data_IF_513286061172
#
_entry.id   IF_513286061172
#
_cell.length_a   1.000
_cell.length_b   1.000
_cell.length_c   1.000
_cell.angle_alpha   90.00
_cell.angle_beta   90.00
_cell.angle_gamma   90.00
#
_symmetry.space_group_name_H-M   'P 1'
#
loop_
_entity.id
_entity.type
_entity.pdbx_description
1 polymer ?
#
# COMPACT_ATOMS: atom_id res chain seq x y z
N UNK A 1 11.45 -9.89 -21.15
CA UNK A 1 10.16 -8.39 -20.47
C UNK A 1 10.41 -8.81 -18.91
N UNK A 2 10.76 -7.41 -18.51
CA UNK A 2 11.19 -7.27 -16.53
C UNK A 2 9.39 -7.95 -15.96
N UNK A 3 10.25 -8.97 -14.79
CA UNK A 3 8.44 -9.03 -14.10
C UNK A 3 8.17 -8.01 -13.14
N UNK A 4 7.33 -7.38 -13.32
CA UNK A 4 6.77 -6.41 -12.62
C UNK A 4 6.56 -6.49 -11.06
N UNK A 5 6.71 -6.50 -10.15
CA UNK A 5 6.34 -6.51 -8.42
C UNK A 5 5.87 -5.07 -8.61
N UNK A 6 4.43 -4.16 -7.88
CA UNK A 6 3.67 -4.05 -7.67
C UNK A 6 3.37 -4.18 -5.91
N UNK A 7 4.18 -3.27 -5.21
CA UNK A 7 3.56 -2.79 -3.46
C UNK A 7 2.54 -1.82 -3.40
N UNK A 8 1.38 -2.10 -2.47
CA UNK A 8 0.30 -1.35 -2.46
C UNK A 8 0.60 -1.01 -0.94
N UNK A 9 0.53 0.14 -0.25
CA UNK A 9 0.85 0.63 1.10
C UNK A 9 -0.66 1.64 1.63
N UNK A 10 -1.75 1.26 2.17
CA UNK A 10 -2.62 1.92 3.10
C UNK A 10 -1.80 2.56 4.64
N UNK A 11 -1.40 3.81 4.47
CA UNK A 11 -0.18 4.19 5.19
C UNK A 11 -1.70 4.91 6.81
N UNK A 12 -0.47 4.21 8.16
CA UNK A 12 -1.31 4.45 8.69
C UNK A 12 -0.40 3.71 10.02
N UNK A 13 -1.06 3.54 11.90
CA UNK A 13 -0.19 2.60 12.67
C UNK A 13 -0.93 1.16 12.10
N UNK A 14 -1.80 1.08 11.46
CA UNK A 14 -2.19 -0.42 11.13
C UNK A 14 -2.35 -0.40 9.25
N UNK A 15 -1.27 -0.42 8.83
CA UNK A 15 -0.45 -0.87 7.43
C UNK A 15 -0.87 -1.81 6.85
N UNK A 16 -1.98 -1.14 5.96
CA UNK A 16 -2.58 -2.34 5.05
C UNK A 16 -1.60 -2.57 3.98
N UNK A 17 -1.07 -3.34 3.91
CA UNK A 17 -0.06 -4.18 2.82
C UNK A 17 -0.30 -5.23 1.93
N UNK A 18 0.15 -5.22 0.60
CA UNK A 18 -0.33 -5.89 -0.33
C UNK A 18 1.07 -5.97 -1.64
N UNK A 19 0.95 -7.14 -2.43
CA UNK A 19 1.82 -7.37 -3.25
C UNK A 19 0.94 -8.16 -4.74
N UNK A 20 1.69 -7.53 -5.72
CA UNK A 20 1.16 -8.22 -6.92
C UNK A 20 2.58 -8.72 -7.49
N UNK A 21 2.96 -9.85 -8.07
CA UNK A 21 3.89 -10.72 -9.13
C UNK A 21 3.23 -10.24 -10.75
N UNK A 22 3.37 -9.71 -11.95
CA UNK A 22 2.98 -9.90 -13.05
C UNK A 22 1.02 -9.79 -13.01
N UNK A 23 0.40 -9.20 -12.15
CA UNK A 23 -0.79 -9.23 -11.81
C UNK A 23 -1.52 -9.93 -11.20
N UNK A 24 -0.94 -10.92 -10.84
CA UNK A 24 -1.40 -12.13 -9.64
C UNK A 24 -1.22 -11.63 -8.40
N UNK A 25 -2.42 -11.24 -7.65
CA UNK A 25 -2.34 -10.82 -6.14
C UNK A 25 -1.70 -12.45 -5.14
N UNK A 26 -0.27 -12.21 -4.53
CA UNK A 26 0.18 -12.70 -3.26
C UNK A 26 0.13 -12.41 -2.23
N UNK A 27 0.09 -11.49 -1.69
CA UNK A 27 0.21 -11.04 -0.21
C UNK A 27 -0.93 -9.68 -0.42
N UNK A 28 -1.92 -9.94 1.02
CA UNK A 28 -2.73 -9.17 1.21
C UNK A 28 -3.12 -9.12 3.08
N UNK A 29 -2.10 -8.36 3.25
CA UNK A 29 -1.95 -8.38 5.28
C UNK A 29 -2.36 -6.63 5.76
N UNK A 30 -2.12 -6.75 7.29
CA UNK A 30 -2.08 -5.91 7.94
C UNK A 30 -1.03 -5.69 8.71
N UNK A 31 -0.19 -5.03 8.59
CA UNK A 31 1.34 -4.53 9.21
C UNK A 31 1.29 -3.40 10.60
N UNK A 32 2.50 -3.06 11.29
CA UNK A 32 2.72 -2.28 11.98
C UNK A 32 3.62 -1.88 10.64
N UNK A 33 3.93 -0.17 10.46
CA UNK A 33 4.66 0.31 9.62
C UNK A 33 5.88 -0.13 9.18
N UNK A 34 6.70 -0.27 10.86
CA UNK A 34 8.44 -0.77 10.67
C UNK A 34 8.03 -2.16 9.68
N UNK A 35 7.27 -2.99 10.39
CA UNK A 35 7.01 -4.28 9.37
C UNK A 35 6.83 -4.70 8.20
N UNK A 36 6.12 -3.25 7.83
CA UNK A 36 5.46 -3.18 5.93
C UNK A 36 7.16 -2.49 5.63
N UNK A 37 7.71 -1.63 6.01
CA UNK A 37 8.73 -1.00 5.76
C UNK A 37 10.21 -2.22 5.53
N UNK A 38 10.18 -3.29 6.48
CA UNK A 38 11.19 -4.30 5.87
C UNK A 38 10.19 -5.13 4.84
N UNK A 39 9.34 -5.49 5.10
CA UNK A 39 9.13 -6.59 4.17
C UNK A 39 8.90 -6.03 2.83
N UNK A 40 8.62 -4.55 2.12
CA UNK A 40 8.96 -3.64 0.91
C UNK A 40 10.87 -3.66 0.97
N UNK A 41 11.74 -3.60 2.08
CA UNK A 41 13.05 -3.47 1.79
C UNK A 41 13.35 -5.12 1.52
N UNK A 42 12.87 -5.92 2.14
CA UNK A 42 13.76 -7.08 2.18
C UNK A 42 12.29 -7.02 0.48
N UNK A 43 11.38 -7.39 -0.17
CA UNK A 43 11.28 -7.64 -1.55
C UNK A 43 12.08 -6.85 -2.47
N UNK A 44 12.80 -5.87 -2.11
CA UNK A 44 13.86 -4.64 -3.19
C UNK A 44 15.02 -5.45 -3.36
N UNK A 45 15.44 -5.59 -1.95
CA UNK A 45 17.21 -6.43 -1.99
C UNK A 45 16.67 -7.48 -2.45
N UNK A 46 15.85 -8.77 -2.53
CA UNK A 46 16.08 -10.27 -3.16
C UNK A 46 15.40 -9.62 -4.70
N UNK A 47 14.97 -8.93 -5.07
CA UNK A 47 14.92 -8.50 -6.45
C UNK A 47 16.01 -8.26 -7.37
N UNK A 48 16.74 -7.59 -6.56
CA UNK A 48 18.36 -6.92 -6.60
C UNK A 48 19.25 -8.17 -6.76
N UNK A 49 18.80 -9.24 -6.05
CA UNK A 49 19.85 -10.36 -5.84
C UNK A 49 19.26 -11.30 -6.95
N UNK A 50 18.54 -11.34 -7.54
CA UNK A 50 18.10 -12.45 -8.15
C UNK A 50 18.89 -12.46 -9.56
N UNK A 51 18.26 -13.48 -10.32
CA UNK A 51 18.94 -13.76 -11.91
C UNK A 51 17.75 -13.40 -12.74
N UNK A 52 16.84 -12.85 -12.43
CA UNK A 52 15.66 -12.56 -13.23
C UNK A 52 15.84 -11.18 -12.60
N UNK A 53 15.16 -10.16 -13.82
CA UNK A 53 15.30 -9.11 -14.15
C UNK A 53 13.87 -8.52 -13.20
N UNK A 54 13.41 -8.03 -12.28
CA UNK A 54 12.54 -7.00 -11.59
C UNK A 54 12.32 -5.88 -11.82
N UNK A 55 11.12 -5.56 -11.71
CA UNK A 55 10.82 -4.15 -11.72
C UNK A 55 9.46 -4.01 -10.65
N UNK A 56 10.30 -3.11 -9.36
CA UNK A 56 9.43 -2.66 -8.53
C UNK A 56 9.07 -1.35 -8.42
N UNK A 57 7.39 -1.21 -8.25
CA UNK A 57 6.99 -0.12 -7.59
C UNK A 57 6.43 -0.13 -6.82
N UNK A 58 6.19 0.95 -5.40
CA UNK A 58 5.43 0.83 -4.48
C UNK A 58 4.47 2.28 -4.43
N UNK A 59 3.04 1.71 -4.25
CA UNK A 59 1.99 2.70 -4.51
C UNK A 59 1.38 2.52 -3.02
N UNK A 60 1.98 4.26 -2.64
CA UNK A 60 1.11 4.70 -1.45
C UNK A 60 0.14 5.52 -1.41
N UNK A 61 -0.80 4.97 -0.46
CA UNK A 61 -2.13 6.01 -0.17
C UNK A 61 -1.27 7.33 0.61
N UNK A 62 -1.41 8.49 0.17
CA UNK A 62 -0.88 9.95 0.72
C UNK A 62 -2.23 10.75 1.62
N UNK A 63 -2.47 10.80 2.56
CA UNK A 63 -3.37 11.53 2.95
C UNK A 63 -3.15 12.84 3.38
N UNK A 64 -2.11 13.56 2.88
CA UNK A 64 -1.72 14.73 1.90
C UNK A 64 -2.44 15.45 1.26
N UNK A 65 -2.77 14.38 0.37
CA UNK A 65 -2.76 15.45 -1.27
C UNK A 65 -5.00 15.16 -0.65
N UNK A 66 -5.60 14.62 -0.06
CA UNK A 66 -6.63 14.96 0.29
C UNK A 66 -7.01 16.06 0.88
N UNK A 67 -8.16 16.81 0.06
CA UNK A 67 -8.74 17.48 -0.50
C UNK A 67 -9.99 18.74 0.83
N UNK A 68 -10.32 17.17 1.30
CA UNK A 68 -11.72 17.55 2.17
C UNK A 68 -10.92 17.07 3.18
N UNK A 69 -11.64 17.63 4.80
CA UNK A 69 -11.13 16.54 6.00
C UNK A 69 -12.74 16.69 6.45
N UNK A 70 -13.65 15.73 6.75
CA UNK A 70 -14.74 15.60 8.02
C UNK A 70 -14.53 15.46 9.13
N UNK A 71 -14.98 16.27 10.13
CA UNK A 71 -15.05 15.63 11.68
C UNK A 71 -14.31 16.90 12.28
N UNK A 72 -14.68 16.48 13.76
CA UNK A 72 -14.34 16.71 14.78
C UNK A 72 -12.57 16.63 15.54
N UNK A 73 -12.21 17.59 16.18
CA UNK A 73 -10.69 18.44 16.63
C UNK A 73 -10.09 16.68 16.92
N UNK A 74 -10.81 15.86 17.28
CA UNK A 74 -10.14 14.38 17.26
C UNK A 74 -9.37 13.89 15.87
N UNK A 75 -10.46 14.24 14.95
CA UNK A 75 -10.01 13.74 13.35
C UNK A 75 -9.39 14.26 13.04
N UNK A 76 -8.80 15.57 13.30
CA UNK A 76 -7.73 16.46 13.09
C UNK A 76 -6.22 16.39 13.36
N UNK A 77 -6.68 15.82 14.56
CA UNK A 77 -5.31 15.18 15.32
C UNK A 77 -4.89 13.76 14.69
N UNK A 78 -5.54 13.13 14.47
CA UNK A 78 -5.55 11.77 13.25
C UNK A 78 -4.68 12.01 12.21
N UNK A 79 -5.24 12.96 11.87
CA UNK A 79 -4.64 13.61 10.23
C UNK A 79 -3.39 14.20 9.93
N UNK A 80 -2.73 14.59 11.24
CA UNK A 80 -1.64 15.24 11.76
C UNK A 80 -0.60 13.81 11.41
N UNK A 81 -0.82 12.82 12.47
CA UNK A 81 0.04 11.88 12.81
C UNK A 81 -0.05 11.11 11.03
N UNK A 82 -1.19 10.81 10.63
CA UNK A 82 -1.43 10.05 9.23
C UNK A 82 -0.58 10.81 8.44
N UNK A 83 -0.49 11.95 8.07
CA UNK A 83 0.44 12.73 7.55
C UNK A 83 2.30 12.59 7.49
N UNK A 84 2.25 12.23 8.75
CA UNK A 84 3.65 12.14 9.18
C UNK A 84 3.83 11.13 8.38
N UNK A 85 3.30 9.52 8.79
CA UNK A 85 3.51 8.70 8.40
C UNK A 85 3.74 8.48 6.43
N UNK A 86 2.68 9.03 6.16
CA UNK A 86 3.24 9.65 4.62
C UNK A 86 4.62 9.72 4.09
N UNK A 87 4.93 11.26 5.04
CA UNK A 87 6.41 11.41 5.13
C UNK A 87 7.44 10.51 5.36
N UNK A 88 7.17 9.93 5.97
CA UNK A 88 8.28 8.20 6.70
C UNK A 88 8.43 8.07 5.60
N UNK A 89 7.30 7.59 4.80
CA UNK A 89 7.24 6.12 3.82
C UNK A 89 8.00 7.00 2.53
N UNK A 90 7.87 8.71 1.80
CA UNK A 90 8.09 8.78 1.15
C UNK A 90 10.35 8.65 1.25
N UNK A 91 9.96 9.29 2.92
CA UNK A 91 11.75 9.20 2.70
C UNK A 91 12.38 8.17 2.79
N UNK A 92 11.82 7.36 3.20
CA UNK A 92 12.10 5.70 3.30
C UNK A 92 12.73 5.80 2.17
N UNK A 93 11.75 5.33 1.18
CA UNK A 93 11.72 4.86 -0.34
C UNK A 93 12.69 5.51 -0.89
N UNK A 94 12.60 7.33 -0.98
CA UNK A 94 14.11 7.68 -0.81
C UNK A 94 15.84 7.14 -0.87
N UNK A 95 15.51 6.90 1.07
CA UNK A 95 16.78 6.59 1.25
C UNK A 95 16.90 4.93 0.70
N UNK A 96 16.04 4.14 0.20
CA UNK A 96 16.69 2.80 0.03
C UNK A 96 16.65 2.96 -1.45
N UNK A 97 16.75 3.92 -2.48
CA UNK A 97 16.39 3.92 -3.90
C UNK A 97 15.25 2.94 -4.44
N UNK A 98 14.25 3.25 -3.60
CA UNK A 98 13.01 2.32 -4.30
C UNK A 98 11.94 3.39 -4.86
N UNK A 99 11.52 2.40 -6.01
CA UNK A 99 10.64 3.41 -7.09
C UNK A 99 9.06 3.69 -5.98
N UNK A 100 8.68 4.63 -6.63
CA UNK A 100 7.01 4.76 -5.62
C UNK A 100 6.39 5.71 -6.40
N UNK A 101 5.28 5.92 -5.89
CA UNK A 101 4.07 6.62 -6.23
C UNK A 101 3.19 7.16 -5.12
N UNK A 102 3.16 7.91 -4.84
CA UNK A 102 2.07 8.76 -3.55
C UNK A 102 0.73 8.95 -4.34
N UNK A 103 -0.72 8.27 -4.34
CA UNK A 103 -1.48 8.19 -4.55
C UNK A 103 -2.35 8.90 -3.95
N UNK A 104 -3.67 9.85 -4.36
CA UNK A 104 -4.60 10.59 -3.52
C UNK A 104 -5.32 9.55 -2.89
N UNK A 105 -6.20 9.81 -1.78
CA UNK A 105 -7.50 8.76 -1.44
C UNK A 105 -8.33 9.43 -1.98
N UNK A 106 -9.02 8.31 -2.13
CA UNK A 106 -10.38 8.41 -3.28
C UNK A 106 -11.26 8.92 -2.07
N UNK A 107 -12.93 9.38 -2.31
CA UNK A 107 -13.77 9.62 -1.61
C UNK A 107 -14.22 8.25 -1.32
N UNK A 108 -13.98 7.82 -0.07
CA UNK A 108 -14.48 7.04 0.33
C UNK A 108 -15.81 6.86 0.76
N UNK A 109 -16.84 7.19 -0.52
CA UNK A 109 -18.16 6.72 -0.04
C UNK A 109 -18.35 4.91 -0.15
N UNK A 110 -17.99 4.50 -0.27
CA UNK A 110 -17.87 3.12 -0.39
C UNK A 110 -16.71 2.17 0.01
N UNK A 111 -16.49 2.10 0.67
CA UNK A 111 -15.22 0.73 1.85
C UNK A 111 -15.63 -0.59 1.09
N UNK A 112 -14.69 -1.39 0.63
CA UNK A 112 -15.21 -2.55 -0.24
C UNK A 112 -14.93 -3.64 0.78
N UNK A 113 -16.63 -4.03 0.74
CA UNK A 113 -17.03 -5.07 1.48
C UNK A 113 -15.95 -6.50 1.65
N UNK A 114 -15.58 -7.15 2.77
CA UNK A 114 -14.96 -8.75 2.25
C UNK A 114 -15.52 -9.63 1.02
N UNK A 115 -17.00 -9.80 1.24
CA UNK A 115 -17.25 -10.59 0.11
C UNK A 115 -17.19 -9.55 -1.52
N UNK A 116 -17.07 -8.56 -1.50
CA UNK A 116 -17.22 -7.93 -2.78
C UNK A 116 -15.93 -7.84 -3.14
N UNK A 117 -14.85 -7.59 -2.78
CA UNK A 117 -13.45 -8.05 -2.25
C UNK A 117 -13.02 -9.34 -3.17
N UNK A 118 -13.39 -10.81 -2.50
CA UNK A 118 -12.91 -11.86 -2.98
C UNK A 118 -13.37 -11.93 -4.21
N UNK A 119 -14.67 -11.65 -4.31
CA UNK A 119 -15.21 -11.32 -5.64
C UNK A 119 -14.56 -11.51 -6.72
N UNK A 120 -13.62 -10.03 -6.71
CA UNK A 120 -13.54 -9.04 -7.42
C UNK A 120 -11.91 -9.42 -7.78
N UNK A 121 -11.31 -10.35 -6.91
CA UNK A 121 -9.62 -10.43 -7.03
C UNK A 121 -9.56 -12.09 -6.79
N UNK A 122 -10.60 -12.45 -6.79
CA UNK A 122 -10.04 -14.50 -6.31
C UNK A 122 -9.73 -14.62 -4.92
N UNK A 123 -9.35 -13.80 -3.93
CA UNK A 123 -8.57 -13.96 -3.13
C UNK A 123 -9.83 -15.32 -2.20
N UNK A 124 -9.08 -15.75 -1.08
CA UNK A 124 -9.75 -16.95 -0.06
C UNK A 124 -9.65 -16.53 1.04
N UNK A 125 -8.62 -15.70 1.40
CA UNK A 125 -8.19 -15.70 2.77
C UNK A 125 -9.17 -14.56 3.63
N UNK A 126 -9.06 -14.33 5.19
CA UNK A 126 -9.55 -12.97 5.58
C UNK A 126 -8.56 -11.94 5.38
N UNK A 127 -9.65 -10.71 5.33
CA UNK A 127 -8.50 -9.59 5.20
C UNK A 127 -9.49 -8.57 6.08
N UNK A 128 -8.46 -7.84 6.64
CA UNK A 128 -9.21 -6.35 7.07
C UNK A 128 -9.22 -5.46 6.22
N UNK A 129 -9.88 -4.34 6.55
CA UNK A 129 -9.97 -3.58 5.75
C UNK A 129 -8.83 -2.47 5.05
N UNK A 130 -7.70 -2.44 6.23
CA UNK A 130 -6.96 -1.58 5.41
C UNK A 130 -6.06 -2.95 4.14
N UNK A 131 -6.03 -4.18 4.45
CA UNK A 131 -5.14 -5.13 3.31
C UNK A 131 -6.06 -4.73 1.99
N UNK A 132 -7.18 -4.23 2.24
CA UNK A 132 -8.00 -4.44 0.88
C UNK A 132 -8.06 -2.86 0.37
N UNK A 133 -7.82 -1.86 1.27
CA UNK A 133 -7.12 -0.95 0.59
C UNK A 133 -5.94 -0.79 0.36
N UNK A 134 -5.03 -1.33 0.63
CA UNK A 134 -3.46 -1.83 -0.13
C UNK A 134 -3.59 -2.17 -1.70
N UNK A 135 -4.41 -3.17 -1.64
CA UNK A 135 -4.77 -4.02 -2.45
C UNK A 135 -5.55 -3.37 -3.52
N UNK A 136 -5.86 -2.37 -3.46
CA UNK A 136 -6.69 -1.13 -4.57
C UNK A 136 -5.90 -0.20 -5.15
N UNK A 137 -4.89 -0.20 -4.38
CA UNK A 137 -3.77 0.92 -4.71
C UNK A 137 -2.60 0.70 -6.18
N UNK A 138 -2.88 -1.39 -6.15
CA UNK A 138 -2.32 -2.10 -6.86
C UNK A 138 -3.11 -2.56 -8.24
N UNK A 139 -4.33 -3.00 -7.82
CA UNK A 139 -5.26 -3.71 -8.74
C UNK A 139 -5.32 -3.31 -10.02
N UNK A 140 -5.14 -3.61 -11.07
CA UNK A 140 -5.66 -3.37 -12.38
C UNK A 140 -4.12 -2.75 -12.61
N UNK A 141 -2.85 -2.34 -12.42
CA UNK A 141 -1.75 -1.59 -12.94
C UNK A 141 -1.09 -2.37 -12.64
N UNK A 142 -1.01 -3.81 -14.20
CA UNK A 142 -0.08 -4.43 -14.84
C UNK A 142 0.05 -4.13 -16.18
#
# INVERSE_FOLDING_TARGET
>A
MKNKILIGIDAGVKTGFAVSLNGTLRQAKTLSIIEAMEEVRKTALSAKRSTQEYEITVFIEDARKRKWVTGGREKLQGVGSVKRDCKIWEEFCKYHDINYELIAPKDNNTKLSDQTFKRMTGWTQRTSEHARDAVMLIWGRV
#
